data_IF_451685451768
#
_entry.id   IF_451685451768
#
_cell.length_a   1.000
_cell.length_b   1.000
_cell.length_c   1.000
_cell.angle_alpha   90.00
_cell.angle_beta   90.00
_cell.angle_gamma   90.00
#
_symmetry.space_group_name_H-M   'P 1'
#
loop_
_entity.id
_entity.type
_entity.pdbx_description
1 polymer ?
#
# COMPACT_ATOMS: atom_id res chain seq x y z
N UNK A 1 8.84 16.77 -16.15
CA UNK A 1 7.63 17.11 -15.49
C UNK A 1 7.38 18.17 -14.84
N UNK A 2 7.10 19.38 -15.17
CA UNK A 2 6.56 20.68 -14.79
C UNK A 2 5.21 20.65 -14.61
N UNK A 3 3.87 20.01 -14.54
CA UNK A 3 2.64 20.40 -14.47
C UNK A 3 2.35 21.58 -13.51
N UNK A 4 1.48 22.52 -13.66
CA UNK A 4 1.84 23.82 -12.44
C UNK A 4 0.52 23.34 -11.32
N UNK A 5 -0.24 21.49 -11.35
CA UNK A 5 -0.61 21.05 -10.15
C UNK A 5 -0.72 19.96 -10.00
N UNK A 6 -0.38 19.48 -8.72
CA UNK A 6 0.06 17.99 -8.27
C UNK A 6 -1.03 16.73 -8.96
N UNK A 7 -1.63 17.09 -9.65
CA UNK A 7 -2.75 16.43 -10.00
C UNK A 7 -2.45 15.32 -11.14
N UNK A 8 -1.63 15.74 -12.17
CA UNK A 8 -0.95 14.85 -13.17
C UNK A 8 0.02 13.55 -12.15
N UNK A 9 0.45 13.98 -11.24
CA UNK A 9 1.45 13.20 -10.20
C UNK A 9 0.28 12.11 -9.15
N UNK A 10 -0.21 13.13 -8.71
CA UNK A 10 -1.30 12.04 -8.08
C UNK A 10 -2.37 11.25 -9.24
N UNK A 11 -2.91 11.47 -9.85
CA UNK A 11 -3.52 10.38 -10.91
C UNK A 11 -2.58 9.15 -11.82
N UNK A 12 -1.42 9.74 -11.41
CA UNK A 12 -0.18 8.39 -12.11
C UNK A 12 0.10 7.80 -10.59
N UNK A 13 0.30 8.56 -9.98
CA UNK A 13 0.57 7.01 -8.42
C UNK A 13 -1.03 6.10 -7.93
N UNK A 14 -2.02 7.17 -7.97
CA UNK A 14 -3.21 6.55 -7.91
C UNK A 14 -3.66 5.27 -9.09
N UNK A 15 -3.60 5.60 -10.72
CA UNK A 15 -3.48 5.27 -11.80
C UNK A 15 -3.28 4.23 -12.00
N UNK A 16 -1.65 3.88 -11.47
CA UNK A 16 -0.61 2.96 -11.50
C UNK A 16 -0.46 1.87 -10.81
N UNK A 17 -1.22 2.15 -9.04
CA UNK A 17 -1.18 1.55 -8.22
C UNK A 17 -2.82 0.35 -8.56
N UNK A 18 -3.62 1.33 -8.93
CA UNK A 18 -5.01 1.06 -9.26
C UNK A 18 -4.89 -0.29 -10.57
N UNK A 19 -4.08 0.07 -11.41
CA UNK A 19 -3.62 -1.08 -12.61
C UNK A 19 -3.10 -1.92 -11.99
N UNK A 20 -2.03 -1.91 -11.46
CA UNK A 20 -1.70 -3.20 -10.66
C UNK A 20 -2.27 -3.82 -9.76
N UNK A 21 -3.28 -3.68 -9.18
CA UNK A 21 -3.94 -4.06 -8.42
C UNK A 21 -5.46 -4.72 -9.18
N UNK A 22 -5.71 -4.33 -10.00
CA UNK A 22 -6.93 -4.61 -10.87
C UNK A 22 -6.30 -5.83 -11.72
N UNK A 23 -5.40 -5.21 -12.33
CA UNK A 23 -4.97 -6.17 -13.48
C UNK A 23 -3.92 -7.32 -13.07
N UNK A 24 -3.56 -7.23 -12.46
CA UNK A 24 -2.34 -7.86 -11.66
C UNK A 24 -3.12 -9.00 -10.48
N UNK A 25 -4.09 -8.70 -9.72
CA UNK A 25 -4.55 -9.82 -8.97
C UNK A 25 -6.06 -9.90 -9.42
N UNK A 26 -6.70 -9.40 -10.05
CA UNK A 26 -8.02 -9.20 -10.49
C UNK A 26 -8.30 -9.77 -11.59
N UNK A 27 -7.71 -10.02 -12.54
CA UNK A 27 -7.92 -10.39 -13.63
C UNK A 27 -7.42 -11.68 -13.49
N UNK A 28 -6.49 -12.28 -12.96
CA UNK A 28 -6.76 -13.66 -12.53
C UNK A 28 -7.16 -14.18 -11.67
N UNK A 29 -8.04 -13.92 -10.68
CA UNK A 29 -9.01 -14.00 -10.25
C UNK A 29 -10.07 -14.32 -10.81
N UNK A 30 -10.80 -13.52 -11.72
CA UNK A 30 -11.72 -13.16 -12.43
C UNK A 30 -11.89 -14.56 -12.67
N UNK A 31 -10.50 -15.09 -14.08
CA UNK A 31 -10.44 -15.84 -14.65
C UNK A 31 -10.53 -17.66 -14.27
N UNK A 32 -9.61 -17.50 -12.87
CA UNK A 32 -10.17 -18.43 -11.78
C UNK A 32 -11.32 -19.21 -11.08
N UNK A 33 -12.05 -17.75 -11.47
CA UNK A 33 -14.08 -17.94 -10.59
C UNK A 33 -14.48 -18.58 -11.93
N UNK A 34 -14.07 -17.87 -13.32
CA UNK A 34 -14.91 -18.28 -14.13
C UNK A 34 -14.54 -19.89 -14.30
N UNK A 35 -13.57 -20.39 -14.61
CA UNK A 35 -12.83 -21.68 -14.39
C UNK A 35 -13.17 -22.39 -13.73
N UNK A 36 -13.37 -22.52 -12.69
CA UNK A 36 -14.63 -22.90 -11.43
C UNK A 36 -15.72 -22.89 -11.85
N UNK A 37 -16.34 -21.93 -12.19
CA UNK A 37 -17.23 -21.45 -12.25
C UNK A 37 -18.21 -22.68 -13.34
N UNK A 38 -17.28 -23.13 -13.97
CA UNK A 38 -17.71 -24.31 -15.76
C UNK A 38 -17.34 -25.41 -15.25
N UNK A 39 -16.31 -25.65 -14.78
CA UNK A 39 -15.81 -26.79 -14.10
C UNK A 39 -16.42 -27.73 -13.02
N UNK A 40 -16.80 -27.02 -12.11
CA UNK A 40 -17.76 -27.30 -11.12
C UNK A 40 -16.81 -28.11 -10.03
N UNK A 41 -17.63 -28.98 -9.21
CA UNK A 41 -16.61 -30.05 -7.82
C UNK A 41 -16.27 -31.30 -8.79
N UNK A 42 -15.22 -31.71 -9.21
CA UNK A 42 -14.71 -32.42 -9.36
C UNK A 42 -14.33 -33.80 -8.26
N UNK A 43 -14.49 -34.94 -8.39
CA UNK A 43 -13.93 -35.98 -6.96
C UNK A 43 -12.73 -35.50 -6.30
N UNK A 44 -11.69 -34.95 -7.38
CA UNK A 44 -10.61 -34.67 -6.63
C UNK A 44 -10.15 -32.90 -6.28
N UNK A 45 -11.03 -32.11 -6.75
CA UNK A 45 -11.74 -30.78 -5.94
C UNK A 45 -12.18 -31.36 -4.51
N UNK A 46 -13.14 -31.70 -4.49
CA UNK A 46 -13.85 -32.07 -3.17
C UNK A 46 -13.28 -32.80 -2.18
N UNK A 47 -11.96 -34.00 -2.96
CA UNK A 47 -11.01 -34.29 -1.91
C UNK A 47 -9.61 -33.62 -1.54
N UNK A 48 -9.65 -32.16 -2.35
CA UNK A 48 -8.39 -31.50 -1.67
C UNK A 48 -9.24 -30.51 -0.75
N UNK A 49 -10.23 -30.08 -0.78
CA UNK A 49 -11.34 -28.82 0.16
C UNK A 49 -12.48 -29.92 0.73
N UNK A 50 -12.47 -30.84 1.66
CA UNK A 50 -13.06 -31.02 2.15
C UNK A 50 -14.72 -30.70 2.84
N UNK A 51 -14.05 -29.79 3.61
CA UNK A 51 -14.65 -28.33 4.57
C UNK A 51 -15.59 -27.79 3.61
N UNK A 52 -14.94 -26.86 2.49
CA UNK A 52 -15.45 -26.08 1.55
C UNK A 52 -16.59 -27.42 0.58
N UNK A 53 -16.42 -28.35 0.39
CA UNK A 53 -17.36 -29.39 -0.19
C UNK A 53 -18.31 -29.73 0.28
N UNK A 54 -18.58 -29.79 1.92
CA UNK A 54 -19.90 -29.54 2.70
C UNK A 54 -20.86 -28.22 2.25
N UNK A 55 -19.71 -27.78 2.37
CA UNK A 55 -20.95 -25.71 1.93
C UNK A 55 -21.31 -25.66 0.10
N UNK A 56 -20.08 -25.95 -0.19
CA UNK A 56 -20.35 -25.64 -2.14
C UNK A 56 -20.39 -27.05 -2.58
N UNK A 57 -21.58 -27.75 -2.55
CA UNK A 57 -21.39 -28.69 -3.44
C UNK A 57 -21.28 -28.89 -4.98
N UNK A 58 -21.78 -27.73 -5.63
CA UNK A 58 -21.43 -27.78 -6.74
C UNK A 58 -20.13 -27.31 -6.94
N UNK A 59 -19.31 -26.88 -6.32
CA UNK A 59 -17.82 -26.93 -6.34
C UNK A 59 -17.26 -25.05 -6.89
N UNK A 60 -16.01 -24.50 -6.55
CA UNK A 60 -16.02 -23.21 -6.73
C UNK A 60 -14.86 -23.27 -6.27
N UNK A 61 -14.33 -21.43 -7.20
CA UNK A 61 -12.60 -21.30 -7.03
C UNK A 61 -12.76 -20.80 -5.46
N UNK A 62 -11.15 -21.39 -4.76
CA UNK A 62 -11.31 -21.34 -3.19
C UNK A 62 -10.50 -21.14 -3.04
N UNK A 63 -10.01 -19.83 -2.59
CA UNK A 63 -8.89 -19.07 -2.05
C UNK A 63 -8.25 -18.77 -0.37
N UNK A 64 -7.99 -19.43 0.08
CA UNK A 64 -7.42 -19.43 0.82
C UNK A 64 -7.47 -17.78 1.92
N UNK A 65 -7.40 -17.12 2.95
CA UNK A 65 -7.33 -15.71 2.60
C UNK A 65 -5.64 -15.46 3.73
N UNK A 66 -5.19 -16.32 3.41
CA UNK A 66 -3.87 -15.97 4.40
C UNK A 66 -3.46 -14.98 4.82
N UNK A 67 -2.27 -14.48 5.63
CA UNK A 67 -2.36 -13.27 6.35
C UNK A 67 -2.60 -11.56 5.64
N UNK A 68 -3.28 -11.40 4.40
CA UNK A 68 -3.90 -10.46 4.24
C UNK A 68 -4.45 -9.70 4.97
N UNK A 69 -5.00 -9.91 6.45
CA UNK A 69 -5.26 -8.80 7.29
C UNK A 69 -4.51 -8.24 7.69
N UNK A 70 -3.39 -9.21 8.82
CA UNK A 70 -1.90 -8.51 8.76
C UNK A 70 -1.44 -7.35 8.00
N UNK A 71 -1.08 -7.99 7.11
CA UNK A 71 -0.48 -6.67 5.97
C UNK A 71 -0.74 -5.87 5.69
N UNK A 72 -2.45 -5.45 5.69
CA UNK A 72 -3.30 -4.90 5.49
C UNK A 72 -3.61 -3.69 6.72
N UNK A 73 -3.52 -4.27 8.28
CA UNK A 73 -3.38 -3.50 9.17
C UNK A 73 -1.85 -2.52 9.67
N UNK A 74 -0.90 -3.21 9.19
CA UNK A 74 0.55 -2.79 9.01
C UNK A 74 0.36 -1.19 8.18
N UNK A 75 -0.20 -1.54 6.94
CA UNK A 75 -0.49 -0.93 6.14
C UNK A 75 -1.08 0.24 5.83
N UNK A 76 -2.42 0.22 7.38
CA UNK A 76 -2.85 1.00 7.74
C UNK A 76 -2.48 2.07 8.34
N UNK A 77 -1.45 1.38 9.77
CA UNK A 77 -1.10 2.10 10.41
C UNK A 77 0.18 2.76 10.00
N UNK A 78 0.55 2.46 9.45
CA UNK A 78 1.99 3.31 8.15
C UNK A 78 1.51 4.72 7.40
N UNK A 79 0.19 4.32 6.96
CA UNK A 79 -0.29 5.26 6.41
C UNK A 79 -0.99 6.40 6.85
N UNK A 80 -1.55 5.92 8.61
CA UNK A 80 -1.90 6.91 8.99
C UNK A 80 -1.10 7.87 9.99
N UNK A 81 0.16 7.23 10.17
CA UNK A 81 1.22 7.43 10.79
C UNK A 81 1.78 8.66 9.61
N UNK A 82 2.05 8.25 8.46
CA UNK A 82 2.77 9.22 7.39
C UNK A 82 2.23 10.38 7.08
N UNK A 83 0.60 10.08 7.14
CA UNK A 83 -0.26 11.16 7.19
C UNK A 83 -0.45 11.96 7.68
N UNK A 84 -0.40 11.45 8.99
CA UNK A 84 0.12 12.85 10.35
C UNK A 84 1.46 13.41 10.47
N UNK A 85 2.48 12.66 10.01
CA UNK A 85 3.29 13.21 10.01
C UNK A 85 3.51 14.64 8.89
N UNK A 86 2.70 14.32 8.03
CA UNK A 86 2.41 15.41 6.70
C UNK A 86 1.81 16.50 7.04
N UNK A 87 0.82 15.98 7.70
CA UNK A 87 -0.27 17.27 8.67
C UNK A 87 0.56 18.63 9.57
N UNK A 88 1.24 17.34 10.36
CA UNK A 88 2.17 18.44 11.05
C UNK A 88 3.07 19.12 10.83
N UNK A 89 3.87 18.55 9.23
CA UNK A 89 5.29 19.20 8.75
C UNK A 89 4.56 20.40 7.65
N UNK A 90 3.05 20.12 7.68
CA UNK A 90 2.04 21.23 7.28
C UNK A 90 1.89 22.25 8.31
N UNK A 91 1.53 22.00 9.43
CA UNK A 91 1.09 23.02 10.75
C UNK A 91 2.64 23.81 10.93
N UNK A 92 3.72 23.24 11.17
CA UNK A 92 4.55 23.66 11.52
C UNK A 92 5.43 24.34 10.05
N UNK A 93 5.36 23.93 9.46
CA UNK A 93 6.54 24.28 8.60
C UNK A 93 5.67 24.76 7.26
N UNK A 94 4.43 24.89 6.85
CA UNK A 94 3.87 25.61 6.55
C UNK A 94 4.08 24.89 4.32
N UNK A 95 4.47 24.19 4.42
CA UNK A 95 4.32 23.45 3.04
C UNK A 95 3.00 23.02 2.34
N UNK A 96 3.19 22.93 1.24
CA UNK A 96 2.54 22.68 0.28
C UNK A 96 2.74 21.52 -0.44
N UNK A 97 1.55 20.59 -0.75
CA UNK A 97 1.89 19.45 -1.48
C UNK A 97 2.21 19.89 -3.47
N UNK A 98 3.37 19.77 -3.45
CA UNK A 98 3.96 20.39 -4.90
C UNK A 98 4.83 21.39 -5.25
N UNK A 99 4.94 22.75 -4.87
CA UNK A 99 5.51 23.89 -5.64
C UNK A 99 5.71 24.83 -3.57
N UNK A 100 6.59 25.82 -4.14
CA UNK A 100 7.20 26.53 -3.01
C UNK A 100 6.24 28.32 -3.09
N UNK A 101 6.75 28.84 -2.14
CA UNK A 101 7.17 30.40 -2.65
C UNK A 101 7.69 31.03 -1.29
N UNK A 102 7.52 30.75 -0.09
CA UNK A 102 8.44 30.94 1.11
C UNK A 102 9.34 29.67 1.39
N UNK A 103 9.74 29.10 1.52
CA UNK A 103 10.16 27.83 2.05
C UNK A 103 11.35 27.31 0.72
N UNK A 104 11.22 27.42 -0.42
CA UNK A 104 12.50 27.84 -1.43
C UNK A 104 13.30 28.51 -1.31
N UNK A 105 12.80 29.91 -1.24
CA UNK A 105 13.63 31.31 -1.09
C UNK A 105 14.07 31.59 0.22
N UNK A 106 13.49 30.91 1.17
CA UNK A 106 14.37 31.04 2.53
C UNK A 106 15.27 29.74 2.94
N UNK A 107 15.28 28.79 2.40
CA UNK A 107 16.20 28.32 2.21
C UNK A 107 17.71 28.15 1.68
N UNK A 108 17.54 29.27 0.79
CA UNK A 108 18.83 29.88 0.19
C UNK A 108 19.33 31.24 0.80
N UNK A 109 18.70 31.44 1.34
CA UNK A 109 19.18 32.36 2.77
C UNK A 109 19.95 32.40 4.16
N UNK A 110 18.99 31.63 5.05
CA UNK A 110 18.74 30.60 6.35
C UNK A 110 19.54 29.49 6.28
N UNK A 111 20.70 29.43 6.09
CA UNK A 111 21.37 27.48 6.24
C UNK A 111 21.23 26.83 7.34
N UNK A 112 19.77 27.31 8.09
CA UNK A 112 19.24 26.42 9.08
C UNK A 112 18.27 25.52 8.52
N UNK A 113 17.94 25.32 7.65
CA UNK A 113 16.56 25.32 6.85
C UNK A 113 16.92 23.50 6.58
N UNK A 114 18.40 23.47 5.87
CA UNK A 114 18.77 22.14 5.49
C UNK A 114 18.77 20.78 6.88
N UNK A 115 19.24 21.67 7.51
CA UNK A 115 19.94 20.10 8.93
C UNK A 115 18.41 20.25 9.09
N UNK A 116 17.27 20.74 9.54
CA UNK A 116 15.98 20.04 10.16
C UNK A 116 15.33 19.29 8.80
N UNK A 117 15.49 19.74 7.44
CA UNK A 117 14.79 19.08 6.64
C UNK A 117 15.35 17.61 6.53
N UNK A 118 17.10 17.67 6.57
CA UNK A 118 17.90 16.26 6.92
C UNK A 118 17.79 15.54 7.93
N UNK A 119 17.09 16.39 8.85
CA UNK A 119 16.68 15.80 10.47
C UNK A 119 15.44 14.86 10.00
N UNK A 120 14.38 15.63 9.21
CA UNK A 120 13.35 14.81 9.82
C UNK A 120 13.18 13.92 8.41
N UNK A 121 14.24 14.02 7.14
CA UNK A 121 14.62 12.89 6.63
C UNK A 121 15.10 11.52 6.54
N UNK A 122 15.81 12.13 7.71
CA UNK A 122 16.34 11.06 8.70
C UNK A 122 15.73 10.16 9.43
N UNK A 123 14.75 10.79 10.27
CA UNK A 123 14.21 10.41 11.55
C UNK A 123 12.86 9.40 10.35
N UNK A 124 12.55 10.19 9.64
CA UNK A 124 11.32 9.31 8.65
C UNK A 124 11.85 7.73 8.04
N UNK A 125 13.40 8.46 7.65
CA UNK A 125 13.57 7.27 6.74
C UNK A 125 14.22 5.91 8.01
N UNK A 126 15.14 6.06 8.70
CA UNK A 126 15.11 5.47 10.30
C UNK A 126 13.56 4.64 10.50
N UNK A 127 12.71 5.39 11.03
CA UNK A 127 11.16 4.99 11.15
C UNK A 127 10.98 3.84 10.47
N UNK A 128 11.12 4.02 9.32
CA UNK A 128 10.13 3.26 7.79
C UNK A 128 11.18 2.21 8.05
N UNK A 129 12.20 2.16 8.16
CA UNK A 129 13.75 0.81 8.09
C UNK A 129 12.80 0.00 9.40
N UNK A 130 13.04 0.53 10.46
CA UNK A 130 12.43 -0.26 11.65
C UNK A 130 11.25 -0.84 11.55
N UNK A 131 10.11 0.13 10.96
CA UNK A 131 8.63 -0.58 11.05
C UNK A 131 8.61 -1.94 9.45
N UNK A 132 9.53 -1.38 8.42
CA UNK A 132 9.88 -2.65 7.66
C UNK A 132 10.55 -3.98 8.50
N UNK A 133 11.71 -3.49 9.39
CA UNK A 133 12.32 -4.74 10.35
C UNK A 133 11.29 -5.69 10.88
N UNK A 134 10.34 -4.46 11.46
CA UNK A 134 9.47 -4.83 12.46
C UNK A 134 8.13 -6.44 11.59
N UNK A 135 8.08 -5.57 10.56
CA UNK A 135 7.29 -5.85 9.36
C UNK A 135 8.01 -7.71 8.80
N UNK A 136 9.02 -7.59 8.28
CA UNK A 136 10.07 -8.79 7.87
C UNK A 136 10.04 -10.14 9.44
N UNK A 137 10.22 -9.39 10.84
CA UNK A 137 10.53 -10.36 11.53
C UNK A 137 9.11 -10.69 11.69
N UNK A 138 8.23 -10.25 12.11
CA UNK A 138 6.49 -10.48 12.24
C UNK A 138 5.61 -11.47 11.70
N UNK A 139 6.25 -11.46 10.38
CA UNK A 139 5.85 -12.02 9.16
C UNK A 139 6.61 -13.57 8.79
N UNK A 140 7.99 -13.21 9.42
CA UNK A 140 8.76 -14.65 9.25
C UNK A 140 8.71 -15.67 10.52
N UNK A 141 7.92 -14.91 10.77
CA UNK A 141 7.85 -15.67 12.52
C UNK A 141 6.37 -16.44 12.88
N UNK A 142 5.48 -16.44 11.95
CA UNK A 142 4.25 -17.64 11.90
C UNK A 142 4.70 -18.43 10.63
#
# INVERSE_FOLDING_TARGET
MSDPTADAAVGNVTGSNAVNVFLGLGLPWMIGALYWSRKGATPEWAARYPDQAALYPQGGFVVPAGDLGYSVTVFCVCAVLCLGMLTLRRSVLGGELGGPSWAAARDRSQGGGVAQALLQKRVVAVFFLLLWAVYIVGVTCE
#
